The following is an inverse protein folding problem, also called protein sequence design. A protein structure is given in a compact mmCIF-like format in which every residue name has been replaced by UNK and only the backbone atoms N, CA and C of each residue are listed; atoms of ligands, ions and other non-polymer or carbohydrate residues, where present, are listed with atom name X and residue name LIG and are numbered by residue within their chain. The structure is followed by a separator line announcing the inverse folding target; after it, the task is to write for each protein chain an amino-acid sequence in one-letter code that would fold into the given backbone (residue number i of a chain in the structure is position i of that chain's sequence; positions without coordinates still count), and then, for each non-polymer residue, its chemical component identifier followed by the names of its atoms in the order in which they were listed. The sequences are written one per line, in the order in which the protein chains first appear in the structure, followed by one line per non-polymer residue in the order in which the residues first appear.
data_IF_713519072308
#
_entry.id   IF_713519072308
#
_cell.length_a   1.000
_cell.length_b   1.000
_cell.length_c   1.000
_cell.angle_alpha   90.00
_cell.angle_beta   90.00
_cell.angle_gamma   90.00
#
_symmetry.space_group_name_H-M   'P 1'
#
loop_
_entity.id
_entity.type
_entity.pdbx_description
1 polymer ?
#
# COMPACT_ATOMS: atom_id res chain seq x y z
N UNK A 1 18.87 19.18 -16.11
CA UNK A 1 17.43 19.57 -15.17
C UNK A 1 17.86 18.82 -14.06
N UNK A 2 17.63 19.17 -12.99
CA UNK A 2 18.02 18.19 -11.68
C UNK A 2 16.56 17.70 -11.49
N UNK A 3 15.99 16.49 -11.95
CA UNK A 3 14.52 15.73 -11.19
C UNK A 3 14.92 15.75 -9.86
N UNK A 4 13.60 16.40 -9.38
CA UNK A 4 13.36 16.35 -7.85
C UNK A 4 13.08 14.91 -7.78
N UNK A 5 13.40 14.72 -6.58
CA UNK A 5 13.72 12.59 -6.04
C UNK A 5 12.41 13.38 -5.30
N UNK A 6 11.59 12.25 -6.10
CA UNK A 6 9.99 12.48 -5.20
C UNK A 6 10.46 11.62 -3.92
N UNK A 7 9.77 12.18 -2.39
CA UNK A 7 10.18 12.07 -1.59
C UNK A 7 9.33 10.95 -1.37
N UNK A 8 9.48 9.74 -0.83
CA UNK A 8 9.16 8.40 -0.64
C UNK A 8 7.57 8.66 -0.41
N UNK A 9 6.26 8.49 -1.40
CA UNK A 9 5.38 8.12 -0.40
C UNK A 9 5.00 7.27 0.54
N UNK A 10 5.12 7.76 2.09
CA UNK A 10 4.47 7.09 3.09
C UNK A 10 3.62 7.01 3.68
N UNK A 11 2.35 6.10 3.91
CA UNK A 11 1.11 6.07 4.11
C UNK A 11 0.99 7.06 5.51
N UNK A 12 0.07 7.28 5.43
CA UNK A 12 -0.38 8.74 6.53
C UNK A 12 -0.91 7.88 7.46
N UNK A 13 -1.60 7.46 7.53
CA UNK A 13 -1.87 6.45 9.14
C UNK A 13 -0.87 5.64 9.95
N UNK A 14 0.29 5.08 8.89
CA UNK A 14 0.92 4.04 9.48
C UNK A 14 1.87 5.26 10.20
N UNK A 15 2.17 6.26 9.64
CA UNK A 15 3.02 7.67 9.72
C UNK A 15 2.87 8.48 11.04
N UNK A 16 1.63 8.57 11.51
CA UNK A 16 1.01 9.19 12.25
C UNK A 16 1.14 8.58 13.59
N UNK A 17 1.83 7.05 13.70
CA UNK A 17 1.57 6.25 14.99
C UNK A 17 3.11 6.42 15.47
N UNK A 18 3.01 6.99 17.02
CA UNK A 18 4.18 6.61 17.82
C UNK A 18 5.46 5.93 17.42
N UNK A 19 6.67 6.31 17.55
CA UNK A 19 7.63 5.58 16.99
C UNK A 19 7.50 4.11 16.80
N UNK A 20 7.50 3.98 18.29
CA UNK A 20 7.61 2.77 18.60
C UNK A 20 6.49 1.73 18.30
N UNK A 21 5.02 2.38 18.18
CA UNK A 21 4.29 2.01 17.55
C UNK A 21 4.57 1.55 16.15
N UNK A 22 5.07 2.66 14.97
CA UNK A 22 5.53 2.49 13.27
C UNK A 22 6.67 1.16 13.45
N UNK A 23 7.03 1.05 14.43
CA UNK A 23 8.40 -0.25 14.38
C UNK A 23 7.88 -1.49 14.59
N UNK A 24 6.88 -1.41 15.26
CA UNK A 24 6.45 -2.88 16.20
C UNK A 24 5.27 -2.91 14.55
N UNK A 25 4.79 -2.10 13.98
CA UNK A 25 4.02 -2.40 12.86
C UNK A 25 4.96 -2.89 12.12
N UNK A 26 5.42 -2.29 11.02
CA UNK A 26 6.74 -2.69 9.90
C UNK A 26 7.33 -3.67 10.23
N UNK A 27 7.66 -4.50 11.58
CA UNK A 27 7.99 -5.39 11.53
C UNK A 27 7.69 -7.04 11.49
N UNK A 28 6.02 -6.44 11.40
CA UNK A 28 5.10 -7.34 11.17
C UNK A 28 4.48 -7.11 9.61
N UNK A 29 4.90 -6.29 8.91
CA UNK A 29 4.92 -6.29 7.16
C UNK A 29 5.48 -6.85 7.08
N UNK A 30 5.51 -7.71 5.62
CA UNK A 30 6.38 -8.55 4.88
C UNK A 30 6.46 -7.08 2.99
N UNK A 31 7.63 -7.21 2.95
CA UNK A 31 7.61 -6.58 1.12
C UNK A 31 7.14 -8.12 0.23
N UNK A 32 6.21 -7.54 -0.72
CA UNK A 32 5.72 -8.23 -1.43
C UNK A 32 5.57 -7.50 -2.95
N UNK A 33 6.14 -8.11 -3.91
CA UNK A 33 5.62 -7.74 -5.41
C UNK A 33 4.88 -7.97 -5.95
N UNK A 34 4.19 -6.89 -6.40
CA UNK A 34 2.93 -7.14 -7.40
C UNK A 34 3.20 -7.02 -8.65
N UNK A 35 2.26 -8.00 -9.39
CA UNK A 35 2.56 -7.90 -10.52
C UNK A 35 1.15 -7.00 -11.93
N UNK A 36 1.19 -6.98 -12.32
CA UNK A 36 0.53 -6.03 -13.04
C UNK A 36 -0.44 -6.93 -13.83
N UNK A 37 -2.17 -6.84 -13.20
CA UNK A 37 -2.50 -7.98 -13.56
C UNK A 37 -3.83 -8.68 -12.51
N UNK A 38 -2.40 -8.44 -11.35
CA UNK A 38 -3.08 -9.17 -9.58
C UNK A 38 -4.52 -8.33 -9.77
N UNK A 39 -5.51 -9.49 -9.23
CA UNK A 39 -6.33 -8.98 -8.68
C UNK A 39 -6.27 -9.33 -6.91
N UNK A 40 -6.31 -8.26 -6.21
CA UNK A 40 -5.87 -8.00 -5.00
C UNK A 40 -7.05 -8.73 -4.09
N UNK A 41 -8.31 -8.28 -4.59
CA UNK A 41 -10.00 -8.54 -3.56
C UNK A 41 -10.80 -8.54 -5.20
N UNK A 42 -11.70 -9.41 -5.22
CA UNK A 42 -12.68 -9.09 -5.77
C UNK A 42 -14.24 -8.97 -4.93
N UNK A 43 -15.25 -7.99 -5.38
CA UNK A 43 -15.96 -7.35 -4.61
C UNK A 43 -16.97 -8.40 -4.03
N UNK A 44 -17.22 -8.36 -2.34
CA UNK A 44 -17.88 -8.86 -1.87
C UNK A 44 -16.96 -10.10 -0.72
N UNK A 45 -16.03 -10.04 -1.35
CA UNK A 45 -14.79 -10.93 -0.32
C UNK A 45 -14.17 -10.06 0.60
N UNK A 46 -14.06 -10.82 1.56
CA UNK A 46 -13.17 -10.59 2.85
C UNK A 46 -11.65 -10.16 2.28
N UNK A 47 -11.19 -8.89 2.62
CA UNK A 47 -9.69 -8.55 2.11
C UNK A 47 -8.72 -9.20 3.41
N UNK A 48 -8.04 -10.64 2.79
CA UNK A 48 -6.86 -11.31 3.58
C UNK A 48 -5.97 -10.40 3.90
N UNK A 49 -5.49 -9.37 3.23
CA UNK A 49 -4.18 -8.97 3.27
C UNK A 49 -4.77 -7.19 3.15
N UNK A 50 -3.73 -6.22 4.18
CA UNK A 50 -3.69 -5.28 3.79
C UNK A 50 -2.65 -4.34 3.31
N UNK A 51 -2.86 -3.73 1.56
CA UNK A 51 -1.30 -3.55 1.14
C UNK A 51 -0.96 -2.08 1.15
N UNK A 52 0.06 -1.56 1.35
CA UNK A 52 0.58 -0.26 1.35
C UNK A 52 1.93 -0.33 0.08
N UNK A 53 0.88 0.48 -0.58
CA UNK A 53 2.14 0.52 -1.99
C UNK A 53 3.44 1.37 -1.79
N UNK A 54 4.59 0.71 -1.83
CA UNK A 54 6.07 1.55 -1.66
C UNK A 54 5.88 1.67 -2.97
N UNK A 55 5.56 1.49 -4.11
CA UNK A 55 5.39 1.80 -5.55
C UNK A 55 4.54 1.40 -6.28
N UNK A 56 4.17 2.30 -7.56
CA UNK A 56 3.23 2.24 -8.41
C UNK A 56 1.91 2.34 -7.41
N UNK A 57 0.64 1.45 -8.27
CA UNK A 57 -0.65 2.49 -7.85
C UNK A 57 -1.57 1.16 -7.75
N UNK A 58 -2.46 0.65 -6.88
CA UNK A 58 -3.62 0.08 -6.55
C UNK A 58 -5.05 0.47 -7.39
N UNK A 59 -5.51 0.21 -8.08
CA UNK A 59 -6.98 0.49 -8.95
C UNK A 59 -8.08 -0.29 -8.31
N UNK A 60 -9.12 0.30 -7.83
CA UNK A 60 -10.60 -0.17 -7.52
C UNK A 60 -11.12 0.07 -9.27
N UNK A 61 -11.07 -1.61 -9.39
CA UNK A 61 -12.37 -1.60 -10.37
C UNK A 61 -13.47 -1.43 -9.95
N UNK A 62 -14.47 -0.74 -10.24
CA UNK A 62 -15.99 -0.92 -10.44
C UNK A 62 -16.65 -0.68 -11.88
N UNK A 63 -17.61 -1.75 -11.69
CA UNK A 63 -18.91 -1.11 -12.67
C UNK A 63 -19.86 -0.80 -12.51
N UNK A 64 -19.98 0.84 -13.53
CA UNK A 64 -20.49 1.59 -13.24
C UNK A 64 -22.14 1.67 -14.06
N UNK A 65 -23.03 2.31 -13.66
CA UNK A 65 -24.40 2.55 -14.32
C UNK A 65 -24.44 3.50 -15.29
#
# INVERSE_FOLDING_TARGET
MSVAQPMPVRNRLIAELPVTQYKQFLARCEPVTLVFGDILCEPDQALEYVYFPLTGHISLVALTE
#
